data_IF_827001524274
#
_entry.id   IF_827001524274
#
_cell.length_a   1.000
_cell.length_b   1.000
_cell.length_c   1.000
_cell.angle_alpha   90.00
_cell.angle_beta   90.00
_cell.angle_gamma   90.00
#
_symmetry.space_group_name_H-M   'P 1'
#
loop_
_entity.id
_entity.type
_entity.pdbx_description
1 polymer ?
#
# COMPACT_ATOMS: atom_id res chain seq x y z
N UNK A 1 30.31 -23.16 -26.02
CA UNK A 1 30.12 -21.87 -26.65
C UNK A 1 29.16 -21.97 -27.20
N UNK A 2 27.44 -21.06 -26.47
CA UNK A 2 27.81 -20.03 -26.19
C UNK A 2 26.92 -20.33 -24.56
N UNK A 3 27.36 -19.35 -23.67
CA UNK A 3 26.77 -18.94 -22.53
C UNK A 3 26.34 -17.60 -22.59
N UNK A 4 24.89 -17.65 -22.37
CA UNK A 4 24.75 -16.34 -22.38
C UNK A 4 23.35 -16.49 -21.00
N UNK A 5 22.30 -15.99 -20.39
CA UNK A 5 23.12 -15.15 -19.86
C UNK A 5 22.75 -14.64 -17.94
N UNK A 6 23.34 -14.47 -17.53
CA UNK A 6 22.91 -14.37 -15.63
C UNK A 6 21.45 -14.66 -15.78
N UNK A 7 20.57 -15.47 -14.74
CA UNK A 7 19.22 -15.25 -14.56
C UNK A 7 19.86 -14.43 -13.47
N UNK A 8 18.53 -13.03 -13.51
CA UNK A 8 18.08 -12.37 -13.00
C UNK A 8 17.23 -12.66 -11.63
N UNK A 9 17.54 -11.74 -10.77
CA UNK A 9 16.86 -12.22 -9.28
C UNK A 9 15.27 -12.43 -9.80
N UNK A 10 14.98 -13.75 -9.73
CA UNK A 10 13.57 -13.71 -9.97
C UNK A 10 12.63 -12.55 -9.26
N UNK A 11 10.99 -12.51 -9.45
CA UNK A 11 10.55 -11.28 -9.12
C UNK A 11 9.88 -11.93 -7.18
N UNK A 12 10.23 -13.48 -6.99
CA UNK A 12 10.18 -14.02 -5.74
C UNK A 12 10.84 -13.72 -4.71
N UNK A 13 12.04 -13.86 -5.37
CA UNK A 13 13.76 -13.66 -4.69
C UNK A 13 13.60 -12.10 -4.26
N UNK A 14 13.40 -11.03 -5.30
CA UNK A 14 13.46 -10.19 -4.88
C UNK A 14 12.62 -9.64 -4.26
N UNK A 15 11.36 -9.99 -4.05
CA UNK A 15 10.25 -9.56 -3.04
C UNK A 15 10.81 -10.25 -1.26
N UNK A 16 11.01 -11.72 -1.97
CA UNK A 16 11.64 -12.43 -0.64
C UNK A 16 12.74 -11.52 0.43
N UNK A 17 13.71 -10.57 -0.53
CA UNK A 17 15.05 -9.80 -0.30
C UNK A 17 14.36 -8.58 0.39
N UNK A 18 13.18 -7.97 0.01
CA UNK A 18 12.50 -7.14 0.09
C UNK A 18 11.99 -7.35 1.51
N UNK A 19 11.22 -8.25 2.11
CA UNK A 19 10.70 -9.03 3.37
C UNK A 19 11.51 -9.59 4.56
N UNK A 20 12.78 -9.42 4.00
CA UNK A 20 13.61 -10.26 5.01
C UNK A 20 13.27 -9.44 6.36
N UNK A 21 13.71 -10.02 7.29
CA UNK A 21 13.60 -9.78 8.99
C UNK A 21 14.77 -8.70 9.15
N UNK A 22 14.85 -7.39 9.82
CA UNK A 22 15.66 -6.50 10.33
C UNK A 22 17.28 -7.45 10.61
N UNK A 23 18.04 -6.92 10.71
CA UNK A 23 19.57 -7.71 10.77
C UNK A 23 20.56 -6.90 11.73
N UNK A 24 20.29 -5.64 12.03
CA UNK A 24 20.80 -4.46 12.50
C UNK A 24 21.20 -5.20 14.03
N UNK A 25 22.35 -5.24 13.88
CA UNK A 25 23.65 -4.82 15.60
C UNK A 25 23.17 -4.22 16.29
N UNK A 26 23.07 -3.95 17.78
CA UNK A 26 22.70 -3.15 18.34
C UNK A 26 24.42 -2.63 18.50
N UNK A 27 24.03 -0.98 17.78
CA UNK A 27 25.62 -0.20 17.74
C UNK A 27 25.65 0.75 16.37
N UNK A 28 24.54 0.20 15.40
CA UNK A 28 24.58 0.83 14.25
C UNK A 28 23.57 1.77 14.08
N UNK A 29 23.15 3.00 14.78
CA UNK A 29 22.16 3.58 14.33
C UNK A 29 21.81 4.02 12.80
N UNK A 30 23.02 4.23 11.77
CA UNK A 30 22.40 4.61 10.22
C UNK A 30 21.89 3.17 9.90
N UNK A 31 22.83 2.03 9.81
CA UNK A 31 22.05 0.98 9.26
C UNK A 31 20.33 0.43 9.92
N UNK A 32 20.20 1.18 11.27
CA UNK A 32 18.83 0.94 11.88
C UNK A 32 17.95 1.86 11.42
N UNK A 33 18.34 2.79 11.17
CA UNK A 33 17.26 4.00 10.00
C UNK A 33 16.74 3.42 8.73
N UNK A 34 17.51 2.67 8.27
CA UNK A 34 17.60 2.36 6.94
C UNK A 34 16.70 1.43 6.79
N UNK A 35 16.77 0.25 7.85
CA UNK A 35 16.15 -1.05 8.38
C UNK A 35 14.61 -0.51 8.55
N UNK A 36 14.22 0.53 9.18
CA UNK A 36 12.74 1.26 9.48
C UNK A 36 12.32 2.07 8.32
N UNK A 37 13.28 2.49 7.65
CA UNK A 37 12.64 3.17 6.38
C UNK A 37 12.39 1.75 5.27
N UNK A 38 13.30 0.80 4.84
CA UNK A 38 13.05 -0.47 4.59
C UNK A 38 11.41 -0.94 4.80
N UNK A 39 11.01 -1.18 6.51
CA UNK A 39 9.67 -1.37 6.60
C UNK A 39 9.02 -0.46 6.14
N UNK A 40 8.75 0.71 6.43
CA UNK A 40 7.93 1.65 5.24
C UNK A 40 7.40 1.58 4.21
N UNK A 41 8.43 0.80 3.52
CA UNK A 41 8.36 0.52 1.99
C UNK A 41 7.69 -0.44 1.59
N UNK A 42 7.31 -1.20 2.88
CA UNK A 42 6.28 -2.32 2.43
C UNK A 42 4.89 -2.02 2.58
N UNK A 43 4.71 -0.95 3.14
CA UNK A 43 3.55 -0.19 3.18
C UNK A 43 2.73 -0.52 1.47
N UNK A 44 1.31 -0.22 1.53
CA UNK A 44 0.78 -0.73 0.53
C UNK A 44 0.94 0.93 0.12
N UNK A 45 0.63 1.35 -1.54
CA UNK A 45 0.22 2.69 -1.81
C UNK A 45 -0.60 2.38 -2.97
N UNK A 46 -1.14 3.48 -3.93
CA UNK A 46 -2.26 3.62 -4.66
C UNK A 46 -1.46 3.29 -5.94
N UNK A 47 -1.35 2.14 -6.97
CA UNK A 47 -1.12 1.58 -7.71
C UNK A 47 0.45 0.98 -7.62
N UNK A 48 0.41 0.64 -6.44
CA UNK A 48 2.30 0.04 -5.72
C UNK A 48 3.25 1.65 -6.53
N UNK A 49 2.40 2.94 -6.50
CA UNK A 49 3.50 3.98 -6.58
C UNK A 49 4.74 4.25 -5.75
N UNK A 50 4.79 3.75 -4.64
CA UNK A 50 5.56 4.19 -3.28
C UNK A 50 5.84 5.83 -3.45
N UNK A 51 5.05 6.34 -3.61
CA UNK A 51 4.92 7.96 -3.86
C UNK A 51 5.34 8.92 -2.55
N UNK A 52 6.37 8.19 -2.10
CA UNK A 52 7.42 8.61 -1.06
C UNK A 52 8.76 8.88 -1.37
N UNK A 53 9.30 10.09 -0.37
CA UNK A 53 10.71 10.29 -0.21
C UNK A 53 11.05 9.95 1.26
N UNK A 54 12.09 9.76 1.85
CA UNK A 54 12.51 9.71 3.09
C UNK A 54 13.47 10.39 3.47
N UNK A 55 13.80 11.62 4.31
CA UNK A 55 14.96 12.17 4.77
C UNK A 55 15.63 11.26 6.09
N UNK A 56 16.66 11.08 6.46
CA UNK A 56 16.93 10.98 7.86
C UNK A 56 17.53 11.58 8.18
N UNK A 57 17.45 12.06 9.33
CA UNK A 57 18.21 13.30 10.22
C UNK A 57 18.42 11.75 11.82
N UNK A 58 19.87 11.99 11.82
CA UNK A 58 20.74 11.31 13.04
C UNK A 58 21.72 12.39 13.24
N UNK A 59 21.26 13.57 14.25
CA UNK A 59 22.50 13.73 15.08
C UNK A 59 22.71 13.87 16.82
N UNK A 60 23.65 13.70 17.07
CA UNK A 60 23.74 12.98 18.16
C UNK A 60 22.88 12.01 18.95
N UNK A 61 21.59 12.91 20.14
CA UNK A 61 20.79 11.77 20.42
C UNK A 61 19.28 11.74 19.87
N UNK A 62 19.22 13.22 18.78
CA UNK A 62 17.99 12.81 18.48
C UNK A 62 18.55 12.64 16.96
N UNK A 63 16.99 11.19 16.71
CA UNK A 63 16.18 10.56 15.37
C UNK A 63 15.74 10.92 15.28
N UNK A 64 15.35 11.70 13.69
CA UNK A 64 14.06 11.92 13.03
C UNK A 64 14.38 11.14 11.55
N UNK A 65 13.14 10.76 11.25
CA UNK A 65 12.74 10.14 9.98
C UNK A 65 11.42 10.80 9.22
N UNK A 66 11.76 12.31 8.03
CA UNK A 66 10.69 12.95 7.57
C UNK A 66 10.21 12.43 6.38
N UNK A 67 9.29 11.88 6.05
CA UNK A 67 8.81 11.10 5.02
C UNK A 67 7.70 12.23 4.09
N UNK A 68 8.22 12.47 3.08
CA UNK A 68 7.56 13.46 2.17
C UNK A 68 7.04 12.88 0.88
N UNK A 69 6.20 13.64 0.32
CA UNK A 69 5.15 13.66 -1.23
C UNK A 69 5.88 13.43 -2.13
N UNK A 70 6.31 12.40 -3.38
CA UNK A 70 6.78 12.36 -4.33
C UNK A 70 5.97 12.89 -5.22
N UNK A 71 5.73 13.89 -5.34
CA UNK A 71 4.81 14.57 -6.67
C UNK A 71 5.04 14.22 -7.62
N UNK A 72 6.43 13.56 -8.31
CA UNK A 72 7.12 12.87 -9.69
C UNK A 72 6.10 11.67 -9.73
N UNK A 73 5.45 10.33 -8.67
CA UNK A 73 5.20 9.53 -8.43
C UNK A 73 3.62 9.51 -8.18
N UNK A 74 2.33 10.78 -8.39
CA UNK A 74 1.43 10.87 -8.49
C UNK A 74 0.65 10.18 -9.35
N UNK A 75 -0.70 10.20 -9.40
CA UNK A 75 -1.37 9.73 -10.21
C UNK A 75 -2.50 10.40 -10.49
N UNK A 76 -2.73 11.73 -11.17
CA UNK A 76 -3.52 12.73 -11.44
C UNK A 76 -4.85 12.36 -12.09
N UNK A 77 -4.64 11.34 -12.49
CA UNK A 77 -6.47 11.02 -13.20
C UNK A 77 -7.02 10.29 -12.23
N UNK A 78 -6.47 9.82 -11.93
CA UNK A 78 -6.92 8.76 -10.78
C UNK A 78 -7.53 9.54 -9.15
N UNK A 79 -6.40 9.91 -8.81
CA UNK A 79 -6.11 10.94 -7.50
C UNK A 79 -6.25 12.39 -7.83
N UNK A 80 -6.87 13.01 -8.15
CA UNK A 80 -6.68 14.59 -8.73
C UNK A 80 -6.29 15.18 -7.65
N UNK A 81 -6.73 14.85 -6.45
CA UNK A 81 -6.24 15.51 -4.96
C UNK A 81 -4.92 15.22 -4.36
N UNK A 82 -4.46 14.63 -4.72
CA UNK A 82 -3.61 13.54 -4.17
C UNK A 82 -4.22 12.97 -2.87
N UNK A 83 -5.52 12.54 -2.60
CA UNK A 83 -5.51 11.59 -1.52
C UNK A 83 -5.07 10.79 -1.20
N UNK A 84 -5.07 9.67 -2.40
CA UNK A 84 -4.02 8.57 -2.07
C UNK A 84 -3.13 8.37 -2.08
N UNK A 85 -2.63 9.55 -2.48
CA UNK A 85 -0.87 9.90 -2.41
C UNK A 85 -1.07 9.93 -0.46
N UNK A 86 -1.62 10.81 0.06
CA UNK A 86 -1.48 11.23 1.43
C UNK A 86 -2.02 9.71 2.04
N UNK A 87 -2.92 9.13 2.05
CA UNK A 87 -3.06 7.69 2.39
C UNK A 87 -1.60 7.01 2.50
N UNK A 88 -1.35 6.25 1.25
CA UNK A 88 -0.02 5.77 1.00
C UNK A 88 0.86 5.93 1.90
N UNK A 89 1.16 7.59 2.45
CA UNK A 89 2.38 8.26 3.06
C UNK A 89 1.67 7.69 5.07
N UNK A 90 0.55 7.44 4.75
CA UNK A 90 -0.01 7.64 6.37
C UNK A 90 0.39 5.87 6.55
N UNK A 91 -0.07 5.15 5.53
CA UNK A 91 0.65 3.54 5.77
C UNK A 91 2.28 3.56 5.78
N UNK A 92 2.93 4.22 5.26
CA UNK A 92 4.43 3.95 5.09
C UNK A 92 4.99 4.66 6.59
N UNK A 93 3.79 5.68 7.61
CA UNK A 93 4.31 6.16 8.71
C UNK A 93 4.05 4.75 9.77
N UNK A 94 2.74 3.91 9.35
CA UNK A 94 2.27 3.44 10.80
C UNK A 94 3.41 2.11 10.36
N UNK A 95 3.89 1.57 9.38
CA UNK A 95 4.67 0.52 9.24
C UNK A 95 6.28 0.98 9.74
N UNK A 96 6.73 1.98 9.80
CA UNK A 96 8.10 2.94 10.31
C UNK A 96 7.99 3.05 11.66
N UNK A 97 6.52 3.16 12.19
CA UNK A 97 6.57 3.28 13.87
C UNK A 97 5.91 1.34 14.52
N UNK A 98 5.66 0.70 13.78
CA UNK A 98 5.88 -0.32 14.56
C UNK A 98 6.96 -1.10 14.44
N UNK A 99 7.66 -0.91 13.25
CA UNK A 99 9.07 -1.42 13.16
C UNK A 99 10.06 -0.89 14.13
N UNK A 100 9.94 0.55 14.18
CA UNK A 100 10.63 1.25 15.44
C UNK A 100 10.84 0.80 16.65
N UNK A 101 9.70 0.69 17.47
CA UNK A 101 8.99 -0.15 18.50
C UNK A 101 9.34 -1.12 18.85
N UNK A 102 9.41 -2.14 17.45
CA UNK A 102 10.28 -3.67 17.57
C UNK A 102 11.53 -3.08 18.12
N UNK A 103 12.69 -2.00 18.03
CA UNK A 103 13.27 -1.93 17.54
C UNK A 103 14.37 -1.20 18.77
N UNK A 104 13.15 -0.78 19.37
CA UNK A 104 13.51 -0.20 21.17
C UNK A 104 13.19 1.62 20.81
N UNK A 105 12.69 1.80 19.81
CA UNK A 105 12.54 3.51 19.74
C UNK A 105 10.99 3.34 19.71
N UNK A 106 10.37 4.38 20.49
CA UNK A 106 9.19 5.08 20.35
C UNK A 106 8.77 6.00 19.05
N UNK A 107 8.36 5.96 18.28
CA UNK A 107 7.97 7.25 17.23
C UNK A 107 7.09 8.02 17.52
N UNK A 108 7.14 9.38 17.72
CA UNK A 108 6.01 10.42 17.71
C UNK A 108 5.81 11.04 16.19
N UNK A 109 5.02 10.82 15.61
CA UNK A 109 4.18 11.30 14.05
C UNK A 109 3.70 12.75 14.05
N UNK A 110 4.26 13.53 13.33
CA UNK A 110 3.09 14.97 13.39
C UNK A 110 3.56 15.26 11.80
N UNK A 111 2.11 15.74 11.13
CA UNK A 111 1.77 16.24 10.03
C UNK A 111 2.41 17.67 9.86
N UNK A 112 3.25 18.15 9.45
CA UNK A 112 3.66 19.39 8.94
C UNK A 112 2.95 19.64 7.51
N UNK A 113 1.99 21.04 7.14
CA UNK A 113 1.30 21.43 6.35
C UNK A 113 2.14 21.75 5.27
N UNK A 114 2.84 22.42 5.95
CA UNK A 114 4.08 23.17 4.89
C UNK A 114 4.44 23.14 3.66
N UNK A 115 4.49 23.70 2.25
CA UNK A 115 4.94 23.16 1.23
C UNK A 115 3.59 21.97 0.81
N UNK A 116 4.44 20.99 0.56
CA UNK A 116 3.36 19.97 0.02
C UNK A 116 3.24 19.06 0.74
N UNK A 117 3.32 19.50 2.19
CA UNK A 117 2.80 18.81 3.24
C UNK A 117 3.92 17.36 3.50
N UNK A 118 4.25 17.34 4.75
CA UNK A 118 5.40 16.11 5.16
C UNK A 118 4.88 15.88 6.40
N UNK A 119 5.87 14.58 6.95
CA UNK A 119 5.39 13.51 8.47
C UNK A 119 6.24 13.69 8.94
N UNK A 120 7.05 14.34 9.60
CA UNK A 120 8.14 13.94 10.84
C UNK A 120 8.23 13.19 11.70
N UNK A 121 8.88 12.01 11.90
CA UNK A 121 8.65 11.04 13.18
C UNK A 121 9.90 11.59 13.73
N UNK A 122 9.57 11.73 15.11
CA UNK A 122 10.72 11.89 16.26
C UNK A 122 11.11 10.64 16.15
N UNK A 123 12.27 9.95 17.21
CA UNK A 123 12.34 8.75 17.49
C UNK A 123 13.20 8.86 18.68
N UNK A 124 12.41 8.29 20.00
CA UNK A 124 13.26 8.49 21.14
C UNK A 124 13.49 7.08 21.52
N UNK A 125 14.28 6.42 22.50
CA UNK A 125 14.97 5.35 23.08
C UNK A 125 13.52 4.45 24.05
N UNK A 126 13.21 3.42 23.97
CA UNK A 126 12.18 2.87 24.65
C UNK A 126 12.55 1.68 24.80
N UNK A 127 11.63 0.43 25.66
CA UNK A 127 11.83 -0.54 25.39
C UNK A 127 11.24 -1.43 24.32
N UNK A 128 11.84 -2.30 23.58
CA UNK A 128 11.76 -3.02 22.25
C UNK A 128 10.75 -3.96 22.83
N UNK A 129 9.57 -3.85 21.64
CA UNK A 129 8.15 -4.31 22.04
C UNK A 129 8.14 -4.79 20.37
N UNK A 130 8.15 -6.20 20.06
CA UNK A 130 7.72 -6.80 19.23
C UNK A 130 6.45 -7.17 18.84
N UNK A 131 5.43 -6.36 18.37
CA UNK A 131 3.90 -6.71 18.33
C UNK A 131 3.39 -7.54 16.91
N UNK A 132 2.23 -8.32 17.26
CA UNK A 132 2.05 -9.06 15.80
C UNK A 132 1.97 -8.22 14.85
N UNK A 133 1.76 -6.94 14.72
CA UNK A 133 1.11 -6.35 13.91
C UNK A 133 3.01 -5.94 13.27
N UNK A 134 3.87 -5.93 13.72
CA UNK A 134 5.21 -5.91 13.03
C UNK A 134 5.46 -7.04 12.25
N UNK A 135 5.05 -8.52 12.93
CA UNK A 135 5.27 -9.13 12.02
C UNK A 135 4.86 -9.35 11.02
N UNK A 136 3.55 -9.56 10.97
CA UNK A 136 2.85 -9.26 9.86
C UNK A 136 3.13 -8.36 8.81
N UNK A 137 4.15 -7.48 8.79
CA UNK A 137 4.20 -6.28 7.96
C UNK A 137 5.46 -6.98 6.59
N UNK A 138 6.15 -8.25 7.19
CA UNK A 138 7.03 -9.20 5.96
C UNK A 138 5.69 -9.97 5.14
N UNK A 139 5.15 -10.19 6.15
CA UNK A 139 3.52 -11.17 5.19
C UNK A 139 2.69 -10.59 4.47
N UNK A 140 2.42 -9.22 4.59
CA UNK A 140 0.79 -8.50 4.37
C UNK A 140 1.26 -8.86 2.72
N UNK A 141 0.34 -9.05 1.86
CA UNK A 141 -0.05 -8.64 0.48
C UNK A 141 -1.35 -8.20 0.29
N UNK A 142 -1.70 -7.36 -1.14
CA UNK A 142 -3.04 -7.12 -1.28
C UNK A 142 -3.51 -8.60 -2.17
N UNK A 143 -4.27 -9.38 -1.92
CA UNK A 143 -4.51 -10.75 -2.21
C UNK A 143 -6.10 -9.79 -3.22
N UNK A 144 -5.92 -10.48 -4.62
CA UNK A 144 -7.27 -9.87 -5.53
C UNK A 144 -7.45 -11.07 -6.41
N UNK A 145 -8.60 -12.03 -5.12
CA UNK A 145 -9.03 -13.38 -5.39
C UNK A 145 -9.91 -13.29 -5.40
N UNK A 146 -10.73 -14.82 -5.07
CA UNK A 146 -12.12 -14.74 -4.74
C UNK A 146 -11.28 -15.51 -3.45
N UNK A 147 -12.36 -14.35 -2.76
CA UNK A 147 -12.92 -14.94 -1.13
C UNK A 147 -14.20 -16.53 -1.26
N UNK A 148 -14.29 -17.30 0.55
CA UNK A 148 -14.72 -18.11 0.86
C UNK A 148 -16.06 -17.62 0.87
N UNK A 149 -16.56 -17.10 1.02
CA UNK A 149 -17.69 -16.23 1.62
C UNK A 149 -18.11 -16.65 3.07
N UNK A 150 -16.98 -16.87 3.76
CA UNK A 150 -17.79 -16.87 4.88
C UNK A 150 -17.46 -15.87 5.85
N UNK A 151 -18.93 -15.66 7.02
CA UNK A 151 -18.70 -14.23 7.79
C UNK A 151 -17.74 -14.23 8.93
N UNK A 152 -17.01 -12.94 8.62
CA UNK A 152 -16.34 -13.42 10.51
C UNK A 152 -17.29 -13.41 11.90
N UNK A 153 -16.31 -13.45 12.98
CA UNK A 153 -16.86 -13.61 13.86
C UNK A 153 -16.78 -12.11 15.06
N UNK A 154 -18.37 -12.62 15.78
CA UNK A 154 -18.24 -10.67 16.46
C UNK A 154 -16.66 -10.38 17.32
N UNK A 155 -15.34 -11.42 17.25
CA UNK A 155 -14.65 -11.31 17.73
C UNK A 155 -13.85 -10.31 17.03
N UNK A 156 -13.51 -10.96 15.59
CA UNK A 156 -12.90 -10.53 14.50
C UNK A 156 -12.77 -9.00 14.21
N UNK A 157 -14.74 -8.96 14.13
CA UNK A 157 -15.02 -7.75 13.77
C UNK A 157 -14.35 -6.69 14.79
N UNK A 158 -14.97 -6.80 16.07
CA UNK A 158 -13.83 -6.08 17.04
C UNK A 158 -13.05 -5.96 17.17
N UNK A 159 -12.09 -6.64 16.73
CA UNK A 159 -10.87 -6.80 16.49
C UNK A 159 -10.14 -5.94 14.92
N UNK A 160 -10.59 -5.87 14.19
CA UNK A 160 -11.12 -4.94 13.15
C UNK A 160 -11.21 -3.38 13.15
N UNK A 161 -12.24 -3.57 13.89
CA UNK A 161 -12.64 -2.36 14.23
C UNK A 161 -11.91 -1.73 15.27
N UNK A 162 -11.17 -1.95 15.75
CA UNK A 162 -9.64 -1.36 16.71
C UNK A 162 -8.69 -1.10 16.23
N UNK A 163 -8.29 -1.56 15.31
CA UNK A 163 -7.08 -1.72 14.45
C UNK A 163 -6.83 -0.73 13.73
N UNK A 164 -8.78 -0.27 12.70
CA UNK A 164 -9.08 0.83 11.73
C UNK A 164 -9.24 2.19 12.34
N UNK A 165 -9.21 2.07 13.44
CA UNK A 165 -10.06 3.03 14.46
C UNK A 165 -8.80 4.07 15.32
N UNK A 166 -8.62 5.60 14.95
CA UNK A 166 -7.48 5.92 14.71
C UNK A 166 -8.04 7.46 15.70
N UNK A 167 -7.29 8.65 15.59
CA UNK A 167 -7.05 10.08 16.04
C UNK A 167 -8.07 10.88 14.86
N UNK A 168 -9.55 10.66 15.30
CA UNK A 168 -10.33 11.47 13.67
C UNK A 168 -10.91 10.65 12.98
N UNK A 169 -10.28 9.20 12.68
CA UNK A 169 -10.78 8.28 11.28
C UNK A 169 -11.25 6.93 12.23
N UNK A 170 -12.87 6.35 12.18
CA UNK A 170 -13.05 5.23 12.07
C UNK A 170 -13.20 4.50 10.91
N UNK A 171 -13.34 3.26 11.63
CA UNK A 171 -13.47 2.04 10.22
C UNK A 171 -15.45 1.54 10.39
N UNK A 172 -15.94 1.51 8.90
CA UNK A 172 -17.02 0.97 8.95
C UNK A 172 -17.30 -0.32 8.63
N UNK A 173 -17.72 -1.15 9.24
CA UNK A 173 -17.71 -2.76 8.76
C UNK A 173 -18.81 -3.37 8.01
N UNK A 174 -19.21 -3.50 6.86
CA UNK A 174 -20.70 -3.65 6.44
C UNK A 174 -20.37 -5.18 5.71
N UNK A 175 -21.06 -5.72 6.72
CA UNK A 175 -21.39 -7.58 6.31
C UNK A 175 -22.58 -7.79 5.83
N UNK A 176 -23.70 -6.78 6.06
CA UNK A 176 -25.10 -7.32 5.48
C UNK A 176 -25.08 -7.13 3.90
N UNK A 177 -25.63 -8.42 3.48
CA UNK A 177 -25.47 -8.29 2.02
C UNK A 177 -26.52 -6.97 1.65
N UNK A 178 -27.42 -6.29 1.81
CA UNK A 178 -27.99 -5.25 1.68
C UNK A 178 -26.72 -3.68 1.06
N UNK A 179 -26.08 -3.62 2.38
CA UNK A 179 -25.30 -2.59 2.44
C UNK A 179 -24.31 -3.11 1.33
N UNK A 180 -23.34 -4.37 1.34
CA UNK A 180 -22.47 -4.60 0.59
C UNK A 180 -22.94 -4.56 -1.06
N UNK A 181 -24.18 -5.10 -1.47
CA UNK A 181 -25.34 -4.61 -2.66
C UNK A 181 -24.94 -3.35 -3.35
N UNK A 182 -24.98 -2.91 -1.99
CA UNK A 182 -24.95 -0.80 -2.50
C UNK A 182 -23.97 -0.68 -2.71
N UNK A 183 -22.53 -0.91 -1.63
CA UNK A 183 -21.35 -0.60 -1.99
C UNK A 183 -20.57 -0.87 -3.51
N UNK A 184 -21.21 -2.30 -4.13
CA UNK A 184 -21.09 -2.97 -5.10
C UNK A 184 -21.50 -1.63 -6.35
N UNK A 185 -22.76 -1.61 -6.60
CA UNK A 185 -23.38 -0.35 -7.16
C UNK A 185 -22.49 0.66 -7.26
N UNK A 186 -22.19 1.35 -6.07
CA UNK A 186 -21.06 2.47 -6.54
C UNK A 186 -19.87 2.07 -7.30
N UNK A 187 -19.39 0.57 -6.87
CA UNK A 187 -18.13 0.03 -7.67
C UNK A 187 -18.33 -0.27 -9.16
N UNK A 188 -19.32 -0.27 -9.28
CA UNK A 188 -19.56 -1.08 -11.05
C UNK A 188 -19.59 0.40 -11.57
N UNK A 189 -20.23 1.77 -11.23
CA UNK A 189 -21.13 2.77 -11.48
C UNK A 189 -19.23 3.31 -11.55
N UNK A 190 -18.83 3.15 -10.60
CA UNK A 190 -17.31 4.01 -10.68
C UNK A 190 -16.13 3.54 -11.66
N UNK A 191 -16.19 2.21 -11.65
CA UNK A 191 -14.92 1.50 -12.71
C UNK A 191 -15.70 1.34 -13.97
N UNK A 192 -17.23 1.65 -14.18
CA UNK A 192 -17.66 1.71 -15.66
C UNK A 192 -17.01 3.10 -15.86
N UNK A 193 -17.25 4.35 -15.16
CA UNK A 193 -16.77 5.70 -15.31
C UNK A 193 -15.16 5.86 -15.93
N UNK A 194 -14.47 5.39 -15.22
CA UNK A 194 -13.53 5.12 -15.35
C UNK A 194 -12.15 4.14 -16.67
N UNK A 195 -13.33 3.32 -16.47
CA UNK A 195 -12.32 2.42 -18.54
C UNK A 195 -13.12 2.98 -18.92
N UNK A 196 -14.07 4.01 -19.16
CA UNK A 196 -14.80 4.68 -20.21
C UNK A 196 -13.69 5.88 -20.33
N UNK A 197 -12.95 6.34 -19.49
CA UNK A 197 -11.94 7.57 -19.26
C UNK A 197 -10.54 7.12 -20.03
N UNK A 198 -10.41 7.97 -21.32
CA UNK A 198 -9.20 7.24 -22.15
C UNK A 198 -8.00 7.37 -21.10
N UNK A 199 -8.18 8.72 -20.23
CA UNK A 199 -6.98 9.49 -19.98
C UNK A 199 -6.58 8.20 -18.41
N UNK A 200 -7.64 7.63 -17.91
CA UNK A 200 -7.73 6.77 -16.71
C UNK A 200 -6.61 5.61 -17.48
N UNK A 201 -7.47 4.75 -18.39
CA UNK A 201 -6.93 3.54 -18.80
C UNK A 201 -5.35 4.03 -19.38
N UNK A 202 -4.80 4.99 -19.63
CA UNK A 202 -3.62 5.45 -19.82
C UNK A 202 -2.31 5.42 -18.88
N UNK A 203 -3.05 6.18 -17.64
CA UNK A 203 -2.64 5.91 -16.22
C UNK A 203 -2.42 5.04 -15.60
N UNK A 204 -3.34 4.13 -15.88
CA UNK A 204 -3.50 2.32 -15.54
C UNK A 204 -2.39 1.58 -15.90
N UNK A 205 -2.14 1.93 -17.02
CA UNK A 205 -1.22 1.16 -18.36
C UNK A 205 -0.06 1.34 -17.92
N UNK A 206 0.42 3.05 -17.53
CA UNK A 206 0.98 3.11 -17.18
C UNK A 206 1.80 2.83 -15.94
N UNK A 207 1.33 2.35 -15.06
CA UNK A 207 1.69 1.66 -13.69
C UNK A 207 1.11 0.13 -13.53
N UNK A 208 1.01 -0.48 -14.78
CA UNK A 208 1.04 -1.62 -15.23
C UNK A 208 2.61 -2.25 -15.45
N UNK A 209 2.85 -3.06 -14.88
CA UNK A 209 4.21 -3.77 -14.82
C UNK A 209 3.89 -5.56 -15.86
N UNK A 210 3.84 -5.62 -17.22
CA UNK A 210 3.50 -6.48 -17.85
C UNK A 210 4.41 -7.65 -17.51
N UNK A 211 5.52 -7.71 -17.27
CA UNK A 211 6.74 -8.49 -17.32
C UNK A 211 7.11 -8.81 -15.85
N UNK A 212 7.45 -10.08 -15.25
CA UNK A 212 8.54 -9.99 -14.23
C UNK A 212 9.55 -9.34 -13.97
N UNK A 213 11.25 -9.23 -15.45
CA UNK A 213 12.04 -8.61 -15.36
C UNK A 213 11.64 -7.11 -15.32
N UNK A 214 10.28 -6.43 -16.15
CA UNK A 214 9.96 -4.77 -15.81
C UNK A 214 9.35 -4.71 -14.35
N UNK A 215 8.51 -5.94 -13.53
CA UNK A 215 8.35 -5.45 -11.97
C UNK A 215 9.63 -5.71 -11.07
N UNK A 216 10.48 -6.42 -11.56
CA UNK A 216 12.01 -6.33 -10.64
C UNK A 216 13.25 -4.80 -11.09
N UNK A 217 13.04 -4.78 -12.65
CA UNK A 217 13.91 -3.68 -12.94
C UNK A 217 13.21 -2.16 -12.01
N UNK A 218 12.28 -1.81 -12.02
CA UNK A 218 11.30 -1.06 -11.43
C UNK A 218 10.58 -0.89 -10.33
N UNK A 219 10.90 -1.88 -9.53
CA UNK A 219 10.50 -2.04 -7.85
C UNK A 219 8.78 -1.49 -7.88
N UNK A 220 8.49 -1.20 -9.04
CA UNK A 220 7.15 -0.51 -8.48
C UNK A 220 5.66 -0.69 -9.90
N UNK A 221 4.85 -0.35 -9.30
CA UNK A 221 3.51 -0.40 -10.48
C UNK A 221 3.17 -1.80 -9.55
N UNK A 222 1.90 -2.19 -10.64
CA UNK A 222 1.21 -3.37 -10.52
C UNK A 222 1.68 -4.18 -11.20
N UNK A 223 2.19 -5.30 -11.14
CA UNK A 223 2.77 -6.61 -11.75
C UNK A 223 1.90 -7.47 -12.16
N UNK A 224 1.68 -7.62 -13.16
CA UNK A 224 0.28 -8.54 -13.62
C UNK A 224 0.01 -9.66 -13.34
N UNK A 225 1.52 -10.38 -13.26
CA UNK A 225 1.31 -11.99 -12.92
C UNK A 225 0.66 -11.83 -11.60
N UNK A 226 0.59 -11.02 -10.51
CA UNK A 226 0.51 -11.26 -9.13
C UNK A 226 -1.12 -11.27 -8.99
N UNK A 227 -1.86 -10.50 -10.35
CA UNK A 227 -3.47 -10.98 -10.51
C UNK A 227 -3.40 -12.20 -11.17
N UNK A 228 -2.86 -13.36 -11.51
CA UNK A 228 -2.66 -14.25 -12.54
C UNK A 228 -2.97 -13.98 -13.87
N UNK A 229 -2.26 -13.27 -14.44
CA UNK A 229 -1.93 -12.85 -15.70
C UNK A 229 -0.44 -13.04 -16.56
N UNK A 230 -0.76 -13.75 -17.68
CA UNK A 230 0.60 -14.51 -18.14
C UNK A 230 1.75 -13.01 -17.91
N UNK A 231 3.21 -13.42 -17.71
CA UNK A 231 3.69 -12.09 -18.22
C UNK A 231 4.36 -12.29 -19.74
N UNK A 232 4.48 -10.65 -20.51
CA UNK A 232 4.05 -10.54 -21.50
C UNK A 232 5.10 -9.08 -21.59
N UNK A 233 5.74 -9.07 -23.14
CA UNK A 233 6.29 -8.29 -23.55
C UNK A 233 5.61 -6.64 -23.04
N UNK A 234 5.56 -5.85 -22.42
CA UNK A 234 5.08 -4.60 -22.66
C UNK A 234 4.20 -4.23 -23.44
N UNK A 235 4.91 -4.04 -24.95
CA UNK A 235 4.61 -3.57 -25.98
C UNK A 235 2.97 -4.48 -26.72
N UNK A 236 2.81 -5.91 -25.85
CA UNK A 236 2.37 -6.66 -26.34
C UNK A 236 1.21 -6.91 -25.44
N UNK A 237 1.15 -6.95 -23.71
CA UNK A 237 0.51 -6.61 -22.91
C UNK A 237 -0.43 -5.47 -23.07
N UNK A 238 0.30 -4.30 -23.10
CA UNK A 238 -0.40 -3.09 -23.50
C UNK A 238 -1.65 -3.61 -24.30
N UNK A 239 -1.34 -4.09 -25.53
CA UNK A 239 -2.33 -3.75 -26.94
C UNK A 239 -3.43 -5.04 -26.18
N UNK A 240 -2.83 -6.23 -25.90
CA UNK A 240 -3.91 -7.36 -25.44
C UNK A 240 -4.90 -6.84 -23.73
N UNK A 241 -4.33 -5.86 -22.88
CA UNK A 241 -4.84 -5.20 -22.20
C UNK A 241 -6.13 -4.43 -22.71
N UNK A 242 -5.97 -3.77 -23.51
CA UNK A 242 -7.39 -3.35 -24.59
C UNK A 242 -8.33 -4.31 -24.98
N UNK A 243 -8.05 -5.47 -24.65
CA UNK A 243 -8.90 -6.30 -25.51
C UNK A 243 -9.96 -7.32 -24.64
N UNK A 244 -9.14 -7.28 -23.67
CA UNK A 244 -9.65 -8.48 -21.89
C UNK A 244 -10.54 -7.49 -20.84
N UNK A 245 -9.49 -6.14 -20.99
CA UNK A 245 -9.77 -5.56 -19.79
C UNK A 245 -11.18 -4.50 -20.22
N UNK A 246 -12.00 -4.97 -20.53
CA UNK A 246 -13.47 -4.36 -20.44
C UNK A 246 -14.31 -3.79 -19.04
N UNK A 247 -14.92 -2.94 -19.47
CA UNK A 247 -15.84 -2.61 -18.12
C UNK A 247 -16.90 -4.23 -17.70
N UNK A 248 -17.54 -4.47 -18.40
CA UNK A 248 -17.94 -5.45 -18.00
C UNK A 248 -17.08 -6.71 -17.76
N UNK A 249 -16.15 -7.12 -18.31
CA UNK A 249 -15.41 -8.34 -17.54
C UNK A 249 -15.05 -8.02 -16.39
N UNK A 250 -14.24 -6.98 -16.18
CA UNK A 250 -14.33 -6.16 -15.17
C UNK A 250 -14.50 -5.82 -13.33
N UNK A 251 -15.93 -5.56 -13.88
CA UNK A 251 -17.44 -5.46 -13.37
C UNK A 251 -17.89 -6.52 -12.65
N UNK A 252 -17.88 -7.59 -13.91
CA UNK A 252 -18.42 -8.85 -13.38
C UNK A 252 -17.05 -9.68 -12.20
N UNK A 253 -16.19 -9.48 -12.27
CA UNK A 253 -15.21 -9.92 -11.40
C UNK A 253 -15.26 -8.99 -10.02
N UNK A 254 -15.58 -7.77 -10.22
CA UNK A 254 -15.61 -6.77 -8.70
C UNK A 254 -17.08 -7.60 -8.26
N UNK A 255 -17.91 -7.95 -8.63
CA UNK A 255 -19.31 -8.41 -8.36
C UNK A 255 -19.10 -9.50 -7.39
N UNK A 256 -18.81 -10.54 -8.29
CA UNK A 256 -17.97 -11.80 -7.35
C UNK A 256 -16.96 -11.81 -6.35
N UNK A 257 -16.45 -11.00 -6.82
CA UNK A 257 -15.39 -10.60 -5.21
C UNK A 257 -16.35 -9.92 -4.28
N UNK A 258 -16.95 -9.03 -4.46
CA UNK A 258 -17.42 -8.41 -3.22
C UNK A 258 -18.79 -9.41 -2.62
N UNK A 259 -19.44 -10.31 -3.38
CA UNK A 259 -20.14 -10.98 -3.45
C UNK A 259 -19.74 -12.13 -2.41
N UNK A 260 -18.30 -12.66 -2.60
CA UNK A 260 -17.52 -13.78 -1.67
C UNK A 260 -17.21 -13.48 -0.50
N UNK A 261 -16.63 -12.15 -0.69
CA UNK A 261 -16.12 -10.85 0.52
C UNK A 261 -16.87 -11.41 1.75
N UNK A 262 -16.06 -11.54 2.64
CA UNK A 262 -16.75 -11.55 4.21
C UNK A 262 -17.21 -10.17 4.78
N UNK A 263 -17.05 -9.18 3.91
CA UNK A 263 -17.53 -7.81 4.56
C UNK A 263 -16.53 -6.86 3.75
N UNK A 264 -17.26 -5.09 3.53
CA UNK A 264 -16.42 -4.44 3.15
C UNK A 264 -16.07 -3.28 4.71
N UNK A 265 -15.01 -3.18 4.41
CA UNK A 265 -14.21 -2.10 5.26
C UNK A 265 -14.25 -0.53 4.87
N UNK A 266 -14.64 0.45 5.03
CA UNK A 266 -14.48 1.63 4.76
C UNK A 266 -14.30 2.46 5.99
N UNK A 267 -12.98 3.14 5.53
CA UNK A 267 -12.17 4.32 6.54
C UNK A 267 -12.84 5.53 6.62
N UNK A 268 -13.43 6.22 6.90
CA UNK A 268 -14.18 7.31 7.32
C UNK A 268 -13.37 8.49 7.98
N UNK A 269 -12.48 9.30 7.80
CA UNK A 269 -12.31 10.26 8.47
C UNK A 269 -12.85 11.67 9.03
N UNK A 270 -13.00 12.32 9.98
CA UNK A 270 -13.67 13.36 10.67
C UNK A 270 -13.85 14.41 9.33
N UNK A 271 -12.62 14.87 8.76
CA UNK A 271 -12.76 15.72 7.46
C UNK A 271 -11.47 15.25 6.75
N UNK A 272 -12.02 16.41 5.25
CA UNK A 272 -11.18 15.77 4.02
C UNK A 272 -10.38 16.92 3.77
N UNK A 273 -8.76 16.29 4.58
CA UNK A 273 -7.91 17.22 4.34
C UNK A 273 -6.72 16.26 4.27
N UNK A 274 -5.40 16.63 3.67
CA UNK A 274 -3.70 15.67 4.72
C UNK A 274 -4.01 15.71 5.25
N UNK A 275 -3.81 16.09 6.51
CA UNK A 275 -3.67 15.33 7.91
C UNK A 275 -4.92 14.32 7.90
N UNK A 276 -6.00 14.19 7.82
CA UNK A 276 -6.71 13.01 7.95
C UNK A 276 -6.64 12.01 7.11
N UNK A 277 -6.22 12.24 5.41
CA UNK A 277 -5.93 10.99 4.60
C UNK A 277 -4.62 10.62 5.18
N UNK A 278 -3.41 11.22 5.90
CA UNK A 278 -2.37 10.71 6.52
C UNK A 278 -2.77 9.68 7.58
N UNK A 279 -3.87 10.30 8.53
CA UNK A 279 -4.14 8.91 9.63
C UNK A 279 -5.20 8.03 9.25
N UNK A 280 -5.87 8.49 8.02
CA UNK A 280 -6.58 7.08 7.20
C UNK A 280 -5.69 6.17 7.30
N UNK A 281 -4.84 6.82 6.28
CA UNK A 281 -3.17 5.78 5.70
C UNK A 281 -2.59 4.73 7.00
N UNK A 282 -2.92 5.73 8.08
CA UNK A 282 -2.35 5.14 9.33
C UNK A 282 -3.00 4.08 9.98
N UNK A 283 -4.42 4.13 10.31
CA UNK A 283 -5.63 2.73 10.38
C UNK A 283 -5.53 2.05 9.43
N UNK A 284 -5.07 2.30 8.23
CA UNK A 284 -5.29 1.01 6.90
C UNK A 284 -4.21 -0.21 7.32
#
# INVERSE_FOLDING_TARGET
>A
MLAACSAGASHDEAARSLRRPITANAGDNTLLMRELVRYATLAPSSHNTQCWKFQLRNQGSSRSITIEPDLARRTPVVDPDDHHLFVSLGCATENLMQAALANGLQGDAQFDPTGAGAIAVSLHATQAISSPLFQAITERQCTRGDYDGKPLTTAELRLLEQAGTGNGVRVLLLTERPAMEKVLEYVVSGNTAQMNDPAFVDELKAWIRFSADEAVRTGDGLYAGAAGNPSLPRWLGSRVMGMFFTPKSENERYAKQIRNSAGIAVFASEASDKAHWVEAGRCY
#
